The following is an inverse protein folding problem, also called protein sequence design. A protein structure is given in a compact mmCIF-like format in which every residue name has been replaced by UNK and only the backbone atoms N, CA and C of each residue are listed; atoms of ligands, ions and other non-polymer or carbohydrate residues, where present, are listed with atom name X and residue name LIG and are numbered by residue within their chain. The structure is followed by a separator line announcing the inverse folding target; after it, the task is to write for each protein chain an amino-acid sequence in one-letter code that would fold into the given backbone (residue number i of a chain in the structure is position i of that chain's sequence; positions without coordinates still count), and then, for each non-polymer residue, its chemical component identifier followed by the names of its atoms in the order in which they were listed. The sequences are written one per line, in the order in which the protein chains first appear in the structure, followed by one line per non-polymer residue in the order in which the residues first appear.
data_IF_305651415793
#
_entry.id   IF_305651415793
#
_cell.length_a   1.000
_cell.length_b   1.000
_cell.length_c   1.000
_cell.angle_alpha   90.00
_cell.angle_beta   90.00
_cell.angle_gamma   90.00
#
_symmetry.space_group_name_H-M   'P 1'
#
loop_
_entity.id
_entity.type
_entity.pdbx_description
1 polymer ?
#
# COMPACT_ATOMS: atom_id res chain seq x y z
N UNK A 1 -39.93 -1.94 -4.05
CA UNK A 1 -38.62 -0.86 -3.90
C UNK A 1 -37.66 -1.92 -3.11
N UNK A 2 -36.17 -2.36 -3.41
CA UNK A 2 -35.37 -2.93 -2.43
C UNK A 2 -34.79 -1.97 -1.76
N UNK A 3 -34.98 -2.21 -0.45
CA UNK A 3 -33.93 -1.93 0.52
C UNK A 3 -32.63 -1.00 0.23
N UNK A 4 -32.71 0.03 0.33
CA UNK A 4 -31.32 1.07 0.18
C UNK A 4 -30.01 0.21 0.82
N UNK A 5 -28.95 -0.39 0.49
CA UNK A 5 -27.81 -0.85 0.79
C UNK A 5 -26.68 -0.58 0.92
N UNK A 6 -27.14 1.00 1.43
CA UNK A 6 -25.62 2.10 1.43
C UNK A 6 -25.75 2.07 3.19
N UNK A 7 -24.49 0.98 3.56
CA UNK A 7 -24.03 1.20 5.05
C UNK A 7 -23.37 1.89 4.83
N UNK A 8 -23.94 2.93 6.20
CA UNK A 8 -22.41 4.05 6.39
C UNK A 8 -21.14 3.01 6.50
N UNK A 9 -20.12 3.38 5.91
CA UNK A 9 -18.74 2.76 6.26
C UNK A 9 -18.08 3.64 7.46
N UNK A 10 -18.45 3.18 8.50
CA UNK A 10 -18.01 3.52 10.03
C UNK A 10 -16.35 3.12 9.66
N UNK A 11 -15.81 4.14 9.08
CA UNK A 11 -14.39 4.08 9.22
C UNK A 11 -14.15 3.50 10.55
N UNK A 12 -13.38 2.47 10.86
CA UNK A 12 -13.01 2.26 12.52
C UNK A 12 -11.66 3.14 12.89
N UNK A 13 -11.92 3.30 14.13
CA UNK A 13 -10.88 4.28 14.93
C UNK A 13 -9.37 3.56 14.57
N UNK A 14 -9.03 4.59 13.26
CA UNK A 14 -7.49 4.10 13.59
C UNK A 14 -7.05 4.36 15.26
N UNK A 15 -5.79 3.29 16.01
CA UNK A 15 -5.94 3.28 17.78
C UNK A 15 -5.18 4.49 17.32
N UNK A 16 -5.84 4.98 18.57
CA UNK A 16 -4.59 6.72 18.97
C UNK A 16 -3.48 5.91 19.69
N UNK A 17 -2.81 4.92 20.00
CA UNK A 17 -2.06 4.55 20.67
C UNK A 17 -0.69 3.18 19.76
N UNK A 18 -0.68 3.07 18.34
CA UNK A 18 -0.12 2.27 17.92
C UNK A 18 1.36 2.72 17.50
N UNK A 19 2.17 1.45 17.84
CA UNK A 19 3.40 1.47 18.16
C UNK A 19 3.88 2.03 16.45
N UNK A 20 5.39 2.15 16.14
CA UNK A 20 5.69 1.92 14.96
C UNK A 20 5.32 0.75 14.17
N UNK A 21 5.13 0.14 13.37
CA UNK A 21 5.33 -0.93 12.40
C UNK A 21 4.25 -1.99 13.43
N UNK A 22 3.28 -1.60 14.46
CA UNK A 22 2.39 -2.50 14.61
C UNK A 22 0.89 -3.08 13.86
N UNK A 23 0.88 -4.45 14.70
CA UNK A 23 -0.02 -5.40 13.62
C UNK A 23 -1.79 -5.34 14.51
N UNK A 24 -1.98 -4.86 15.81
CA UNK A 24 -2.79 -5.34 16.19
C UNK A 24 -4.01 -4.11 15.76
N UNK A 25 -3.69 -2.86 15.25
CA UNK A 25 -4.62 -1.76 15.06
C UNK A 25 -4.59 -1.43 13.12
N UNK A 26 -4.54 -2.28 12.67
CA UNK A 26 -4.02 -2.31 10.74
C UNK A 26 -2.78 -2.13 10.36
N UNK A 27 -2.37 -2.88 10.47
CA UNK A 27 -1.14 -3.12 10.43
C UNK A 27 -0.35 -2.24 9.19
N UNK A 28 0.78 -1.36 9.17
CA UNK A 28 1.34 -0.92 8.33
C UNK A 28 2.44 -0.33 8.55
N UNK A 29 3.51 -1.22 7.61
CA UNK A 29 4.52 -0.50 7.04
C UNK A 29 4.95 0.06 6.21
N UNK A 30 5.69 1.64 6.62
CA UNK A 30 5.40 2.54 5.57
C UNK A 30 6.94 2.32 5.42
N UNK A 31 8.19 2.18 3.93
CA UNK A 31 9.34 1.86 3.83
C UNK A 31 9.11 3.49 2.65
N UNK A 32 10.26 4.71 2.82
CA UNK A 32 10.61 5.90 1.95
C UNK A 32 12.20 5.81 1.49
N UNK A 33 12.21 5.70 0.75
CA UNK A 33 14.11 5.73 -0.28
C UNK A 33 13.77 6.56 -1.09
N UNK A 34 14.85 7.83 -1.23
CA UNK A 34 15.28 8.40 -2.59
C UNK A 34 15.56 7.30 -3.74
N UNK A 35 15.41 7.96 -5.17
CA UNK A 35 16.13 7.11 -5.92
C UNK A 35 16.44 8.53 -6.88
N UNK A 36 17.01 7.46 -8.25
CA UNK A 36 17.23 8.97 -9.55
C UNK A 36 15.90 9.49 -10.34
N UNK A 37 16.41 10.51 -10.27
CA UNK A 37 15.06 11.38 -10.58
C UNK A 37 14.60 11.11 -11.69
N UNK A 38 15.55 10.84 -13.15
CA UNK A 38 15.05 10.48 -14.12
C UNK A 38 14.13 8.69 -14.36
N UNK A 39 14.53 8.47 -13.54
CA UNK A 39 14.10 6.67 -13.30
C UNK A 39 12.25 7.25 -13.06
N UNK A 40 12.29 7.80 -11.50
CA UNK A 40 10.69 8.27 -11.60
C UNK A 40 10.18 8.99 -13.30
N UNK A 41 11.03 10.26 -13.75
CA UNK A 41 9.77 10.34 -14.47
C UNK A 41 9.75 9.43 -15.88
N UNK A 42 10.78 8.66 -15.78
CA UNK A 42 10.49 7.25 -16.98
C UNK A 42 9.01 6.74 -16.78
N UNK A 43 8.68 6.50 -15.53
CA UNK A 43 7.40 5.67 -15.00
C UNK A 43 5.82 6.35 -15.64
N UNK A 44 6.29 7.68 -15.30
CA UNK A 44 4.92 8.58 -15.19
C UNK A 44 4.13 8.40 -16.23
N UNK A 45 2.99 7.91 -16.79
CA UNK A 45 2.07 8.32 -17.54
C UNK A 45 2.71 9.72 -18.32
N UNK A 46 2.15 9.90 -19.55
CA UNK A 46 1.53 11.41 -20.57
C UNK A 46 0.61 12.44 -19.49
N UNK A 47 1.11 13.70 -18.82
CA UNK A 47 0.47 14.86 -18.26
C UNK A 47 0.33 14.25 -17.16
N UNK A 48 1.14 13.49 -16.13
CA UNK A 48 1.39 13.62 -14.89
C UNK A 48 3.05 13.51 -15.11
N UNK A 49 3.84 14.74 -14.15
CA UNK A 49 4.79 15.60 -14.02
C UNK A 49 5.89 14.84 -12.76
N UNK A 50 6.88 14.45 -12.17
CA UNK A 50 7.74 14.53 -11.40
C UNK A 50 6.94 15.12 -10.24
N UNK A 51 7.15 14.25 -9.00
CA UNK A 51 6.80 15.12 -7.68
C UNK A 51 8.12 15.88 -7.37
N UNK A 52 7.93 16.97 -6.23
CA UNK A 52 8.80 17.49 -5.39
C UNK A 52 10.37 17.12 -5.45
N UNK A 53 10.11 15.63 -4.98
CA UNK A 53 11.24 14.64 -4.77
C UNK A 53 11.12 13.51 -5.30
N UNK A 54 12.59 12.91 -5.79
CA UNK A 54 12.22 11.67 -5.97
C UNK A 54 12.75 10.71 -5.20
N UNK A 55 10.94 10.46 -4.62
CA UNK A 55 10.80 9.39 -3.55
C UNK A 55 9.80 8.43 -3.88
N UNK A 56 10.29 7.04 -3.53
CA UNK A 56 9.26 5.97 -3.76
C UNK A 56 8.90 5.80 -2.53
N UNK A 57 8.03 5.41 -2.50
CA UNK A 57 7.24 4.93 -0.89
C UNK A 57 6.60 3.14 -1.29
N UNK A 58 6.82 2.81 -0.01
CA UNK A 58 5.92 1.25 -0.90
C UNK A 58 5.75 1.30 0.51
N UNK A 59 4.47 0.57 0.73
CA UNK A 59 3.44 0.12 1.85
C UNK A 59 3.31 -1.62 2.16
N UNK A 60 3.67 -1.97 2.87
CA UNK A 60 2.87 -3.26 3.44
C UNK A 60 2.08 -3.53 4.56
N UNK A 61 0.98 -3.54 4.50
CA UNK A 61 -0.67 -3.89 5.20
C UNK A 61 -1.57 -5.13 5.50
N UNK A 62 -1.95 -4.64 6.49
CA UNK A 62 -3.07 -5.26 6.21
C UNK A 62 -4.67 -4.35 6.85
N UNK A 63 -5.29 -4.73 6.19
CA UNK A 63 -7.07 -3.71 6.53
C UNK A 63 -7.61 -4.67 6.17
N UNK A 64 -8.91 -4.31 6.91
CA UNK A 64 -10.53 -5.20 7.52
C UNK A 64 -11.30 -4.63 5.84
N UNK A 65 -11.78 -5.81 5.52
CA UNK A 65 -12.60 -5.23 3.68
C UNK A 65 -13.28 -6.30 4.52
N UNK A 66 -14.62 -5.73 4.14
CA UNK A 66 -16.07 -6.80 4.32
C UNK A 66 -15.82 -7.69 5.72
N UNK A 67 -15.26 -7.26 6.84
CA UNK A 67 -14.93 -8.31 7.95
C UNK A 67 -13.72 -9.18 7.90
N UNK A 68 -12.80 -9.48 6.76
CA UNK A 68 -11.60 -10.10 6.65
C UNK A 68 -10.84 -9.38 6.25
N UNK A 69 -9.53 -10.00 6.83
CA UNK A 69 -8.28 -9.29 6.54
C UNK A 69 -7.57 -9.32 4.64
N UNK A 70 -7.47 -7.83 4.84
CA UNK A 70 -6.97 -8.21 2.98
C UNK A 70 -5.56 -7.88 3.78
N UNK A 71 -4.38 -8.56 2.74
CA UNK A 71 -3.09 -8.58 3.11
C UNK A 71 -2.43 -7.49 1.74
N UNK A 72 -1.76 -6.44 1.66
CA UNK A 72 -1.61 -6.18 0.91
C UNK A 72 -0.42 -5.36 0.71
N UNK A 73 0.60 -5.39 -0.26
CA UNK A 73 2.04 -4.09 -0.40
C UNK A 73 1.71 -3.25 -1.76
N UNK A 74 1.62 -1.76 -1.81
CA UNK A 74 1.72 -0.82 -2.44
C UNK A 74 2.89 -0.46 -2.85
N UNK A 75 3.83 0.07 -4.23
CA UNK A 75 4.74 0.77 -4.76
C UNK A 75 4.29 2.01 -5.41
N UNK A 76 4.87 3.15 -4.90
CA UNK A 76 4.19 4.52 -5.45
C UNK A 76 5.25 5.50 -5.62
N UNK A 77 5.47 6.50 -6.47
CA UNK A 77 6.01 7.33 -6.62
C UNK A 77 5.28 8.76 -6.43
N UNK A 78 6.06 9.61 -5.88
CA UNK A 78 5.81 11.22 -5.56
C UNK A 78 5.27 11.88 -7.13
N UNK A 79 4.26 12.57 -7.54
CA UNK A 79 3.78 12.83 -9.07
C UNK A 79 3.09 13.78 -8.26
N UNK A 80 3.07 15.10 -9.47
CA UNK A 80 2.59 15.93 -9.45
C UNK A 80 1.16 16.16 -11.05
N UNK A 81 0.06 16.56 -10.60
CA UNK A 81 -1.19 16.65 -11.44
C UNK A 81 -1.46 17.79 -11.88
N UNK A 82 -1.74 18.58 -12.95
CA UNK A 82 -2.11 20.19 -13.07
C UNK A 82 -1.83 20.77 -11.70
N UNK A 83 -0.46 21.00 -11.31
CA UNK A 83 -0.12 21.51 -9.84
C UNK A 83 -0.35 21.24 -8.69
N UNK A 84 -0.72 19.19 -8.68
CA UNK A 84 -1.45 18.74 -7.18
C UNK A 84 -0.52 17.94 -6.75
N UNK A 85 0.51 18.13 -6.25
CA UNK A 85 1.13 17.02 -5.36
C UNK A 85 0.50 15.59 -4.79
N UNK A 86 0.60 14.65 -5.48
CA UNK A 86 0.26 13.32 -4.81
C UNK A 86 1.46 11.98 -4.98
N UNK A 87 0.75 11.17 -4.82
CA UNK A 87 1.11 9.77 -5.16
C UNK A 87 0.88 9.14 -6.62
N UNK A 88 2.11 8.76 -7.58
CA UNK A 88 1.41 7.44 -8.41
C UNK A 88 1.59 6.71 -8.39
N UNK A 89 0.85 5.70 -8.60
CA UNK A 89 1.09 4.25 -7.68
C UNK A 89 1.10 3.57 -9.02
N UNK A 90 2.08 2.59 -9.03
CA UNK A 90 2.95 1.58 -10.18
C UNK A 90 2.32 0.31 -9.77
N UNK A 91 2.04 -0.01 -8.94
CA UNK A 91 1.84 -1.33 -8.48
C UNK A 91 0.84 -1.75 -6.80
N UNK A 92 -0.42 -2.74 -6.66
CA UNK A 92 -0.67 -3.07 -5.46
C UNK A 92 -1.05 -4.31 -5.78
N UNK A 93 0.24 -4.89 -4.92
CA UNK A 93 0.21 -6.41 -4.59
C UNK A 93 -0.74 -6.94 -3.30
N UNK A 94 -2.01 -7.53 -3.65
CA UNK A 94 -3.47 -7.69 -2.70
C UNK A 94 -3.32 -9.73 -2.84
N UNK A 95 -3.76 -10.51 -1.87
CA UNK A 95 -3.64 -11.42 -1.57
C UNK A 95 -5.20 -12.09 -2.02
N UNK A 96 -6.75 -11.05 -1.94
CA UNK A 96 -7.80 -11.36 -1.98
C UNK A 96 -8.16 -11.15 -3.88
N UNK A 97 -8.80 -11.93 -4.67
CA UNK A 97 -9.06 -11.52 -5.95
C UNK A 97 -10.13 -10.90 -6.37
N UNK A 98 -10.92 -10.95 -5.65
CA UNK A 98 -12.21 -10.20 -6.18
C UNK A 98 -12.20 -8.23 -5.73
N UNK A 99 -11.34 -8.06 -4.95
CA UNK A 99 -10.45 -6.83 -4.29
C UNK A 99 -9.54 -6.69 -5.75
N UNK A 100 -8.67 -7.16 -6.29
CA UNK A 100 -7.98 -7.16 -7.38
C UNK A 100 -8.78 -6.56 -8.58
N UNK A 101 -9.58 -7.55 -9.21
CA UNK A 101 -10.49 -7.46 -10.13
C UNK A 101 -11.34 -6.20 -10.05
N UNK A 102 -12.15 -5.76 -9.22
CA UNK A 102 -13.20 -4.99 -8.95
C UNK A 102 -12.12 -3.70 -8.67
N UNK A 103 -11.43 -3.62 -8.49
CA UNK A 103 -10.58 -2.11 -8.00
C UNK A 103 -9.82 -1.42 -9.49
N UNK A 104 -9.49 -2.33 -10.51
CA UNK A 104 -9.05 -2.30 -11.53
C UNK A 104 -9.63 -1.89 -12.50
N UNK A 105 -11.08 -2.79 -12.42
CA UNK A 105 -12.13 -2.52 -13.72
C UNK A 105 -13.20 -0.95 -13.53
N UNK A 106 -13.21 -1.25 -12.04
CA UNK A 106 -13.97 0.02 -11.40
C UNK A 106 -13.08 1.70 -11.41
N UNK A 107 -12.05 1.35 -10.48
CA UNK A 107 -11.11 2.71 -10.57
C UNK A 107 -9.92 2.49 -11.16
N UNK A 108 -9.67 1.95 -11.79
CA UNK A 108 -8.06 1.85 -12.65
C UNK A 108 -6.94 1.29 -12.19
N UNK A 109 -7.00 0.72 -10.56
CA UNK A 109 -6.01 0.89 -9.69
C UNK A 109 -5.32 -0.30 -10.35
N UNK A 110 -3.76 -0.28 -10.32
CA UNK A 110 -3.06 -1.32 -10.69
C UNK A 110 -2.76 -2.38 -9.97
N UNK A 111 -3.39 -2.83 -9.27
CA UNK A 111 -3.84 -3.96 -8.44
C UNK A 111 -2.78 -5.40 -9.13
N UNK A 112 -2.58 -6.42 -8.51
CA UNK A 112 -2.27 -7.76 -9.24
C UNK A 112 -2.43 -9.08 -7.89
N UNK A 113 -2.34 -9.72 -8.10
CA UNK A 113 -2.21 -10.98 -7.27
C UNK A 113 -1.06 -11.13 -6.65
N UNK A 114 -0.78 -11.38 -5.31
CA UNK A 114 0.13 -11.16 -4.91
C UNK A 114 0.32 -11.96 -2.85
N UNK A 115 1.31 -12.38 -2.48
CA UNK A 115 1.54 -13.04 -1.21
C UNK A 115 1.96 -12.39 -0.56
N UNK A 116 1.80 -11.15 0.75
CA UNK A 116 2.22 -10.39 1.33
C UNK A 116 2.71 -11.09 2.65
N UNK A 117 3.47 -11.50 3.26
CA UNK A 117 4.00 -11.54 4.73
C UNK A 117 4.22 -10.38 5.63
N UNK A 118 3.62 -10.33 6.62
CA UNK A 118 4.23 -9.26 7.26
C UNK A 118 4.16 -9.87 8.94
N UNK A 119 4.88 -9.37 9.72
CA UNK A 119 5.02 -10.22 11.19
C UNK A 119 5.72 -8.95 12.37
N UNK A 120 5.43 -8.62 12.87
CA UNK A 120 6.55 -8.24 14.14
C UNK A 120 6.18 -8.80 15.43
N UNK A 121 7.75 -9.60 15.97
CA UNK A 121 8.16 -9.91 17.33
C UNK A 121 9.14 -9.38 17.99
N UNK A 122 8.23 -8.79 19.19
CA UNK A 122 8.82 -7.70 19.96
C UNK A 122 8.87 -6.59 19.30
N UNK A 123 10.50 -6.03 19.05
CA UNK A 123 11.13 -5.06 18.06
C UNK A 123 11.14 -5.67 16.83
N UNK A 124 11.08 -6.91 16.30
CA UNK A 124 12.12 -6.96 14.94
C UNK A 124 10.52 -7.41 14.00
N UNK A 125 11.06 -6.55 12.91
CA UNK A 125 9.99 -6.67 11.98
C UNK A 125 10.56 -6.51 10.74
N UNK A 126 9.35 -7.62 10.24
CA UNK A 126 9.73 -8.27 9.10
C UNK A 126 8.97 -8.37 7.59
N UNK A 127 9.05 -8.61 6.69
CA UNK A 127 7.86 -8.25 5.38
C UNK A 127 8.53 -8.52 4.23
N UNK A 128 7.67 -9.23 3.64
CA UNK A 128 7.89 -9.65 2.17
C UNK A 128 6.73 -9.87 1.52
N UNK A 129 7.11 -9.61 0.48
CA UNK A 129 6.28 -9.27 -0.66
C UNK A 129 6.48 -10.79 -2.15
N UNK A 130 5.45 -11.55 -2.72
CA UNK A 130 6.18 -12.42 -3.77
C UNK A 130 4.89 -12.64 -4.66
N UNK A 131 5.22 -12.86 -5.40
CA UNK A 131 4.44 -12.70 -6.88
C UNK A 131 4.32 -13.94 -7.96
N UNK A 132 3.70 -14.71 -8.31
CA UNK A 132 4.10 -16.03 -9.37
C UNK A 132 5.53 -16.95 -8.72
N UNK A 133 5.33 -16.67 -7.30
CA UNK A 133 6.38 -17.42 -7.12
C UNK A 133 8.03 -16.90 -6.39
N UNK A 134 8.27 -15.18 -7.24
CA UNK A 134 9.37 -14.51 -6.94
C UNK A 134 9.04 -13.65 -5.99
N UNK A 135 9.91 -13.42 -5.32
CA UNK A 135 9.80 -12.51 -4.04
C UNK A 135 10.45 -11.08 -4.24
N UNK A 136 9.50 -10.24 -4.60
CA UNK A 136 10.51 -8.78 -5.46
C UNK A 136 10.24 -7.73 -4.03
N UNK A 137 9.89 -8.20 -2.73
CA UNK A 137 10.25 -6.97 -1.75
C UNK A 137 10.31 -7.89 -0.26
N UNK A 138 11.60 -7.54 0.16
CA UNK A 138 12.20 -8.18 1.27
C UNK A 138 12.29 -7.08 2.48
N UNK A 139 12.06 -6.92 3.27
CA UNK A 139 12.80 -5.84 4.67
C UNK A 139 12.65 -6.71 5.98
N UNK A 140 13.81 -6.48 6.68
CA UNK A 140 14.07 -6.79 8.01
C UNK A 140 14.82 -5.73 8.80
N UNK A 141 13.91 -5.02 9.85
CA UNK A 141 14.40 -3.89 10.56
C UNK A 141 14.02 -4.45 12.38
N UNK A 142 14.10 -3.49 13.03
CA UNK A 142 13.50 -3.55 14.60
C UNK A 142 13.22 -1.78 14.82
N UNK A 143 11.66 -1.63 15.44
CA UNK A 143 11.39 -1.21 15.64
C UNK A 143 12.28 -0.18 16.72
N UNK A 144 12.44 0.98 17.19
CA UNK A 144 12.83 2.19 17.73
C UNK A 144 12.15 2.58 18.27
N UNK A 145 10.95 2.83 18.17
CA UNK A 145 9.78 3.82 18.87
C UNK A 145 8.76 3.19 19.45
N UNK A 146 8.34 3.71 20.80
CA UNK A 146 7.41 3.39 21.45
C UNK A 146 6.11 3.54 21.11
#
# INVERSE_FOLDING_TARGET
VPPDCRGETEEAPMGEDNQPAEIAGWPKLVITYRTDPDKVAALLPPGIEPGAEPIVTIGVYCVPILDEPEFGTSTRVQADFDGVAGQFSLGIGIDQEAAIFNSKEINGQPKFPCTPRYFRFGDAVEATATHQGYTFLEFRGRSTGT
#
